data_IF_404985005377
#
_entry.id   IF_404985005377
#
_cell.length_a   1.000
_cell.length_b   1.000
_cell.length_c   1.000
_cell.angle_alpha   90.00
_cell.angle_beta   90.00
_cell.angle_gamma   90.00
#
_symmetry.space_group_name_H-M   'P 1'
#
loop_
_entity.id
_entity.type
_entity.pdbx_description
1 polymer ?
#
# COMPACT_ATOMS: atom_id res chain seq x y z
N UNK A 1 9.86 9.19 10.33
CA UNK A 1 10.28 9.74 10.86
C UNK A 1 10.02 11.56 11.04
N UNK A 2 8.93 12.24 10.16
CA UNK A 2 8.55 13.38 10.88
C UNK A 2 7.64 13.59 11.68
N UNK A 3 6.41 12.41 11.82
CA UNK A 3 5.51 12.43 12.71
C UNK A 3 6.37 11.86 14.46
N UNK A 4 6.98 11.70 14.39
CA UNK A 4 7.58 11.12 15.60
C UNK A 4 8.00 12.37 17.09
N UNK A 5 8.35 13.43 16.16
CA UNK A 5 8.36 14.68 16.92
C UNK A 5 7.37 15.61 17.28
N UNK A 6 6.40 15.17 16.55
CA UNK A 6 5.19 16.01 16.49
C UNK A 6 4.24 15.38 17.52
N UNK A 7 4.74 13.78 17.73
CA UNK A 7 3.60 13.03 18.16
C UNK A 7 4.53 13.45 19.72
N UNK A 8 5.71 13.23 19.92
CA UNK A 8 6.41 13.22 20.83
C UNK A 8 5.83 15.25 22.19
N UNK A 9 5.61 15.62 21.16
CA UNK A 9 5.62 16.97 21.53
C UNK A 9 4.25 16.71 22.18
N UNK A 10 2.87 16.16 21.59
CA UNK A 10 1.81 16.54 21.65
C UNK A 10 1.53 15.55 23.09
N UNK A 11 2.24 14.34 23.26
CA UNK A 11 2.32 13.86 24.76
C UNK A 11 3.01 14.33 25.54
N UNK A 12 4.06 15.34 25.17
CA UNK A 12 4.32 16.14 26.19
C UNK A 12 3.66 17.20 27.00
N UNK A 13 2.91 17.56 25.90
CA UNK A 13 1.92 18.91 26.43
C UNK A 13 0.52 17.97 27.11
N UNK A 14 -0.22 17.31 26.57
CA UNK A 14 -0.85 16.28 26.86
C UNK A 14 -1.32 15.83 28.34
N UNK A 15 0.73 15.54 28.82
CA UNK A 15 0.86 14.01 30.02
C UNK A 15 1.87 14.93 31.11
N UNK A 16 2.49 15.84 30.71
CA UNK A 16 3.90 16.24 31.50
C UNK A 16 4.92 15.20 31.38
N UNK A 17 4.98 14.11 30.36
CA UNK A 17 5.70 12.94 30.37
C UNK A 17 6.32 12.89 28.95
N UNK A 18 7.67 12.66 28.97
CA UNK A 18 8.67 12.36 27.60
C UNK A 18 8.05 10.85 27.06
N UNK A 19 8.19 10.68 25.71
CA UNK A 19 8.54 9.32 25.03
C UNK A 19 9.55 9.28 24.38
N UNK A 20 10.33 8.76 24.29
CA UNK A 20 11.26 8.16 23.26
C UNK A 20 10.78 7.28 22.56
N UNK A 21 10.87 7.12 21.12
CA UNK A 21 9.81 6.48 19.53
C UNK A 21 11.48 5.69 19.13
N UNK A 22 11.29 4.29 19.21
CA UNK A 22 12.50 3.42 18.22
C UNK A 22 11.73 3.12 17.14
N UNK A 23 12.22 2.94 15.94
CA UNK A 23 11.89 2.52 14.40
C UNK A 23 12.36 1.41 14.20
N UNK A 24 12.18 0.48 13.58
CA UNK A 24 12.38 0.01 12.59
C UNK A 24 11.67 -0.46 11.26
N UNK A 25 12.39 -0.37 9.99
CA UNK A 25 11.86 -0.70 8.62
C UNK A 25 11.88 -1.62 7.99
N UNK A 26 10.97 -2.40 7.23
CA UNK A 26 11.45 -3.30 6.42
C UNK A 26 10.29 -3.92 5.95
N UNK A 27 10.03 -4.51 4.94
CA UNK A 27 8.50 -5.05 4.36
C UNK A 27 7.44 -5.62 5.64
N UNK A 28 6.31 -5.54 5.41
CA UNK A 28 5.28 -5.64 6.41
C UNK A 28 5.47 -6.99 6.72
N UNK A 29 4.84 -8.02 5.92
CA UNK A 29 5.25 -9.47 6.18
C UNK A 29 6.59 -9.55 6.77
N UNK A 30 7.57 -9.17 6.59
CA UNK A 30 8.68 -9.67 7.19
C UNK A 30 8.43 -8.87 8.86
N UNK A 31 8.46 -7.92 8.84
CA UNK A 31 8.13 -7.57 10.20
C UNK A 31 6.84 -7.99 10.85
N UNK A 32 5.70 -8.46 10.29
CA UNK A 32 4.60 -9.39 11.13
C UNK A 32 5.65 -10.54 11.72
N UNK A 33 6.53 -11.43 10.56
CA UNK A 33 7.29 -12.92 11.40
C UNK A 33 7.82 -12.08 12.25
N UNK A 34 8.48 -11.01 12.46
CA UNK A 34 9.96 -11.14 13.39
C UNK A 34 9.39 -10.77 15.04
N UNK A 35 7.86 -10.23 14.36
CA UNK A 35 7.05 -10.08 16.06
C UNK A 35 6.82 -10.62 16.44
N UNK A 36 5.74 -11.85 15.49
CA UNK A 36 5.84 -13.35 16.16
C UNK A 36 6.96 -13.84 16.79
N UNK A 37 8.10 -14.43 16.23
CA UNK A 37 9.30 -14.90 16.70
C UNK A 37 9.30 -13.66 18.01
N UNK A 38 9.43 -12.98 18.37
CA UNK A 38 9.44 -12.55 19.94
C UNK A 38 9.94 -10.90 19.77
N UNK A 39 10.02 -10.20 18.40
CA UNK A 39 10.53 -8.74 18.16
C UNK A 39 9.60 -8.44 19.21
N UNK A 40 10.02 -7.02 20.04
CA UNK A 40 9.03 -6.49 21.19
C UNK A 40 8.73 -4.99 20.46
N UNK A 41 7.42 -4.80 19.86
CA UNK A 41 6.75 -3.71 19.14
C UNK A 41 5.73 -3.43 19.74
N UNK A 42 5.68 -1.89 20.45
CA UNK A 42 4.22 -1.39 20.82
C UNK A 42 3.09 -1.37 19.80
N UNK A 43 3.61 -0.58 18.26
CA UNK A 43 2.97 -0.27 17.62
C UNK A 43 3.25 -0.56 15.98
N UNK A 44 2.38 -1.20 15.34
CA UNK A 44 2.57 -1.41 14.00
C UNK A 44 1.79 -0.60 13.08
N UNK A 45 2.60 -0.59 11.80
CA UNK A 45 2.10 0.37 10.76
C UNK A 45 2.57 -0.38 9.63
N UNK A 46 0.97 -0.89 9.11
CA UNK A 46 1.64 -1.79 7.85
C UNK A 46 1.23 -1.45 6.57
N UNK A 47 1.64 -1.89 5.52
CA UNK A 47 0.52 -1.64 4.06
C UNK A 47 -0.25 -3.20 3.76
N UNK A 48 -0.54 -3.84 4.55
CA UNK A 48 -1.37 -5.17 4.23
C UNK A 48 -2.25 -5.39 5.60
N UNK A 49 -3.64 -5.54 5.31
CA UNK A 49 -4.35 -5.39 6.73
C UNK A 49 -3.89 -7.47 6.92
N UNK A 50 -3.77 -8.75 6.13
CA UNK A 50 -3.22 -9.97 6.28
C UNK A 50 -1.56 -9.87 7.39
N UNK A 51 -0.98 -8.74 7.57
CA UNK A 51 0.04 -8.48 8.32
C UNK A 51 -0.26 -8.22 9.87
N UNK A 52 -1.41 -7.60 9.84
CA UNK A 52 -1.62 -7.09 10.69
C UNK A 52 -2.20 -8.26 11.30
N UNK A 53 -3.68 -9.31 10.58
CA UNK A 53 -4.47 -10.06 11.41
C UNK A 53 -3.34 -11.26 11.77
N UNK A 54 -2.52 -11.70 11.27
CA UNK A 54 -1.29 -12.69 11.62
C UNK A 54 -0.95 -12.65 13.47
N UNK A 55 -1.13 -11.24 13.31
CA UNK A 55 -0.32 -11.03 14.71
C UNK A 55 -1.69 -11.42 15.84
N UNK A 56 -2.92 -11.75 15.25
CA UNK A 56 -4.32 -11.57 16.16
C UNK A 56 -4.25 -13.60 15.65
N UNK A 57 -4.14 -14.06 14.60
CA UNK A 57 -4.20 -15.34 14.59
C UNK A 57 -2.95 -16.20 15.01
N UNK A 58 -1.88 -15.80 14.96
CA UNK A 58 -1.29 -16.91 15.60
C UNK A 58 -0.21 -16.52 16.93
N UNK A 59 -0.26 -15.06 16.93
CA UNK A 59 0.57 -14.57 18.16
C UNK A 59 -0.57 -14.36 18.97
N UNK A 60 -1.92 -13.92 19.23
CA UNK A 60 -2.67 -13.41 19.84
C UNK A 60 -2.32 -12.15 20.63
N UNK A 61 -1.47 -11.41 20.24
CA UNK A 61 -0.55 -10.21 19.94
C UNK A 61 -1.76 -8.58 20.36
N UNK A 62 -2.65 -9.24 19.25
CA UNK A 62 -3.91 -7.63 19.36
C UNK A 62 -4.66 -8.75 19.28
N UNK A 63 -5.91 -7.55 19.37
CA UNK A 63 -7.24 -8.16 19.48
C UNK A 63 -7.93 -8.93 18.52
N UNK A 64 -8.65 -9.40 18.49
CA UNK A 64 -9.57 -10.00 17.02
C UNK A 64 -10.05 -8.73 16.31
N UNK A 65 -10.80 -8.09 17.19
CA UNK A 65 -11.41 -6.88 16.74
C UNK A 65 -10.86 -5.46 16.29
N UNK A 66 -9.61 -5.40 16.17
CA UNK A 66 -8.67 -4.97 16.24
C UNK A 66 -9.07 -3.40 15.12
N UNK A 67 -9.62 -3.61 13.74
CA UNK A 67 -9.87 -3.35 12.76
C UNK A 67 -11.38 -1.88 13.34
N UNK A 68 -11.98 -2.76 14.22
CA UNK A 68 -12.87 -1.67 14.16
C UNK A 68 -12.66 -0.81 15.73
N UNK A 69 -11.18 -0.42 16.36
CA UNK A 69 -10.79 -0.17 17.49
C UNK A 69 -10.39 1.10 16.57
N UNK A 70 -10.27 1.60 15.79
CA UNK A 70 -9.89 3.25 15.34
C UNK A 70 -11.31 3.36 14.08
N UNK A 71 -10.89 4.40 13.83
CA UNK A 71 -11.86 5.25 12.45
C UNK A 71 -11.30 4.28 10.84
N UNK A 72 -12.09 3.79 10.24
CA UNK A 72 -11.42 3.70 8.58
C UNK A 72 -10.75 2.30 8.63
N UNK A 73 -11.18 0.96 9.37
CA UNK A 73 -10.88 -0.50 9.96
C UNK A 73 -8.88 -0.22 10.04
N UNK A 74 -9.08 0.96 11.17
CA UNK A 74 -8.06 0.99 11.83
C UNK A 74 -6.69 1.44 10.66
N UNK A 75 -6.91 2.15 9.45
CA UNK A 75 -6.44 2.82 8.35
C UNK A 75 -6.52 4.49 8.98
N UNK A 76 -5.32 5.26 9.31
CA UNK A 76 -5.54 6.30 9.45
C UNK A 76 -5.04 7.27 7.83
N UNK A 77 -4.49 6.70 7.25
CA UNK A 77 -4.17 7.22 5.91
C UNK A 77 -4.06 6.07 4.66
N UNK A 78 -4.16 6.52 3.65
CA UNK A 78 -3.95 5.09 2.54
C UNK A 78 -3.43 5.78 1.30
N UNK A 79 -3.24 5.25 -0.02
CA UNK A 79 -3.18 5.30 -1.53
C UNK A 79 -3.73 4.44 -2.06
N UNK A 80 -3.34 4.71 -3.14
CA UNK A 80 -3.61 3.79 -4.47
C UNK A 80 -2.72 3.40 -5.28
N UNK A 81 -2.47 2.88 -6.39
CA UNK A 81 -2.11 2.47 -7.55
C UNK A 81 -2.03 3.34 -8.49
N UNK A 82 -0.72 3.65 -8.43
CA UNK A 82 -0.67 4.44 -10.17
C UNK A 82 1.07 4.25 -10.94
N UNK A 83 1.13 4.87 -11.81
CA UNK A 83 1.89 4.83 -12.49
C UNK A 83 3.33 5.98 -12.48
N UNK A 84 4.55 5.41 -12.82
CA UNK A 84 5.59 6.58 -13.20
C UNK A 84 6.50 6.26 -14.11
N UNK A 85 5.60 7.07 -15.31
CA UNK A 85 6.48 6.53 -16.81
C UNK A 85 7.59 8.00 -17.29
N UNK A 86 8.02 7.59 -18.12
CA UNK A 86 9.31 8.22 -18.31
C UNK A 86 9.08 9.47 -18.80
N UNK A 87 10.09 10.73 -18.84
CA UNK A 87 9.65 12.18 -19.13
C UNK A 87 8.90 12.47 -20.10
N UNK A 88 7.98 12.84 -20.62
CA UNK A 88 7.21 13.32 -21.40
C UNK A 88 6.13 12.56 -21.70
N UNK A 89 6.24 11.13 -21.15
CA UNK A 89 4.99 9.81 -21.24
C UNK A 89 5.53 9.71 -22.61
N UNK A 90 6.67 8.68 -23.46
CA UNK A 90 6.77 8.89 -24.87
C UNK A 90 6.01 7.80 -25.45
N UNK A 91 5.21 6.69 -23.98
CA UNK A 91 4.23 5.35 -25.01
C UNK A 91 3.03 6.18 -24.27
N UNK A 92 2.76 7.04 -24.17
CA UNK A 92 0.89 7.73 -23.61
C UNK A 92 0.49 7.08 -23.00
N UNK A 93 0.90 6.24 -22.13
CA UNK A 93 0.02 5.47 -20.73
C UNK A 93 -0.31 6.29 -19.82
N UNK A 94 -1.55 6.37 -20.38
CA UNK A 94 -2.87 7.09 -19.62
C UNK A 94 -3.63 6.07 -18.81
N UNK A 95 -3.74 4.95 -18.61
CA UNK A 95 -4.82 3.83 -18.05
C UNK A 95 -4.15 2.02 -18.36
N UNK A 96 -4.97 1.68 -17.66
CA UNK A 96 -4.72 0.12 -17.20
C UNK A 96 -4.53 -0.59 -18.43
N UNK A 97 -5.77 -0.44 -19.81
CA UNK A 97 -5.41 -0.62 -20.75
C UNK A 97 -3.97 -0.53 -21.80
N UNK A 98 -3.33 0.23 -21.41
CA UNK A 98 -2.39 0.62 -22.22
C UNK A 98 -1.16 -0.15 -21.60
N UNK A 99 -1.10 -1.22 -20.61
CA UNK A 99 -0.08 -1.74 -20.12
C UNK A 99 -0.20 -3.23 -21.12
N UNK A 100 -1.46 -3.56 -21.68
CA UNK A 100 -1.08 -4.73 -22.07
C UNK A 100 -0.97 -4.26 -23.66
N UNK A 101 -0.47 -3.57 -24.12
CA UNK A 101 -0.14 -3.37 -25.83
C UNK A 101 1.39 -3.87 -25.43
N UNK A 102 1.61 -4.30 -26.90
CA UNK A 102 3.01 -4.87 -27.44
C UNK A 102 4.03 -4.39 -26.90
N UNK A 103 4.02 -3.09 -27.20
CA UNK A 103 5.04 -2.44 -27.15
C UNK A 103 5.69 -1.55 -25.90
N UNK A 104 4.59 -1.51 -24.55
CA UNK A 104 4.86 -1.09 -23.51
C UNK A 104 5.33 -2.54 -22.57
N UNK A 105 6.60 -1.68 -21.40
CA UNK A 105 6.61 -3.12 -20.57
C UNK A 105 7.29 -2.30 -19.20
N UNK A 106 6.45 -3.23 -18.27
CA UNK A 106 5.89 -2.39 -17.14
C UNK A 106 6.75 -3.22 -16.12
N UNK A 107 6.67 -2.50 -14.95
CA UNK A 107 7.80 -3.00 -13.77
C UNK A 107 7.35 -2.68 -12.67
N UNK A 108 7.01 -3.80 -11.64
CA UNK A 108 6.36 -4.05 -10.41
C UNK A 108 6.99 -5.19 -9.89
N UNK A 109 6.80 -5.32 -8.24
CA UNK A 109 7.07 -6.52 -7.87
C UNK A 109 6.95 -7.87 -8.18
N UNK A 110 7.30 -9.07 -7.60
CA UNK A 110 6.06 -10.33 -7.48
C UNK A 110 5.02 -10.12 -6.44
N UNK A 111 3.86 -10.62 -6.97
CA UNK A 111 2.72 -10.79 -6.58
C UNK A 111 2.81 -11.57 -4.66
N UNK A 112 3.66 -12.77 -5.13
CA UNK A 112 3.94 -13.79 -4.49
C UNK A 112 4.77 -13.45 -2.92
N UNK A 113 5.46 -12.41 -3.29
CA UNK A 113 6.81 -11.48 -2.33
C UNK A 113 6.68 -9.99 -1.87
N UNK A 114 5.41 -9.56 -2.72
CA UNK A 114 5.22 -8.22 -2.10
C UNK A 114 3.68 -7.66 -1.71
N UNK A 115 3.29 -7.33 -0.57
CA UNK A 115 2.25 -6.98 -0.51
C UNK A 115 1.93 -5.65 -1.66
N UNK A 116 2.95 -4.37 -1.78
CA UNK A 116 2.10 -3.63 -2.84
C UNK A 116 2.04 -4.01 -4.02
N UNK A 117 2.64 -5.24 -4.66
CA UNK A 117 2.45 -6.17 -5.83
C UNK A 117 1.11 -6.56 -6.00
N UNK A 118 0.50 -6.76 -4.58
CA UNK A 118 -0.69 -7.89 -4.45
C UNK A 118 -2.13 -6.85 -4.87
N UNK A 119 -1.29 -5.27 -4.90
CA UNK A 119 -2.58 -4.38 -4.69
C UNK A 119 -2.62 -4.19 -5.96
N UNK A 120 -1.79 -4.06 -6.57
CA UNK A 120 -1.06 -3.44 -8.65
C UNK A 120 -1.58 -5.14 -9.18
N UNK A 121 -2.34 -6.20 -8.90
CA UNK A 121 -2.43 -7.21 -9.43
C UNK A 121 -4.03 -6.90 -9.52
N UNK A 122 -4.56 -6.74 -8.24
CA UNK A 122 -5.78 -6.85 -7.36
C UNK A 122 -6.81 -5.53 -8.30
N UNK A 123 -5.81 -4.45 -8.57
CA UNK A 123 -6.06 -2.83 -8.83
C UNK A 123 -6.48 -3.50 -10.88
N UNK A 124 -6.02 -4.18 -11.51
CA UNK A 124 -5.59 -4.46 -12.58
C UNK A 124 -6.75 -5.52 -13.08
N UNK A 125 -7.21 -6.32 -12.07
CA UNK A 125 -8.27 -7.65 -12.17
C UNK A 125 -9.52 -6.64 -11.70
N UNK A 126 -9.61 -5.89 -10.80
CA UNK A 126 -10.88 -4.59 -10.61
C UNK A 126 -11.26 -3.87 -11.80
N UNK A 127 -10.21 -3.27 -12.79
CA UNK A 127 -10.00 -2.95 -13.91
C UNK A 127 -10.62 -3.56 -14.54
N UNK A 128 -9.92 -4.87 -15.16
CA UNK A 128 -10.91 -5.61 -16.60
C UNK A 128 -12.14 -6.38 -15.83
N UNK A 129 -13.14 -6.76 -14.41
CA UNK A 129 -13.53 -6.92 -14.11
C UNK A 129 -15.24 -5.74 -14.80
N UNK A 130 -14.57 -4.58 -14.37
CA UNK A 130 -15.58 -3.00 -14.45
C UNK A 130 -15.22 -3.03 -16.07
N UNK A 131 -14.48 -3.78 -17.05
CA UNK A 131 -14.26 -3.14 -18.10
C UNK A 131 -14.69 -4.24 -19.05
N UNK A 132 -14.97 -5.52 -18.59
CA UNK A 132 -15.02 -6.56 -19.49
C UNK A 132 -16.78 -7.17 -18.90
N UNK A 133 -17.14 -6.82 -17.50
CA UNK A 133 -18.27 -7.39 -16.77
C UNK A 133 -17.80 -8.20 -15.68
N UNK A 134 -18.41 -8.42 -14.67
CA UNK A 134 -17.50 -9.18 -13.45
C UNK A 134 -18.32 -11.03 -13.94
N UNK A 135 -19.30 -11.24 -14.75
CA UNK A 135 -19.15 -12.53 -15.46
C UNK A 135 -18.18 -13.03 -16.68
N UNK A 136 -17.60 -11.99 -17.17
CA UNK A 136 -16.62 -12.41 -18.36
C UNK A 136 -15.12 -12.74 -18.06
N UNK A 137 -15.23 -13.98 -17.18
CA UNK A 137 -13.93 -14.34 -16.75
C UNK A 137 -12.56 -14.72 -17.89
N UNK A 138 -13.66 -14.91 -19.14
CA UNK A 138 -12.14 -15.17 -20.32
C UNK A 138 -11.69 -13.98 -20.59
N UNK A 139 -12.51 -12.73 -21.14
CA UNK A 139 -12.08 -11.59 -21.14
C UNK A 139 -10.85 -10.98 -20.11
N UNK A 140 -11.53 -11.17 -18.75
CA UNK A 140 -10.68 -10.65 -17.44
C UNK A 140 -9.19 -11.84 -17.19
N UNK A 141 -9.33 -12.88 -17.98
CA UNK A 141 -8.48 -13.81 -17.96
C UNK A 141 -6.97 -13.11 -19.32
N UNK A 142 -8.00 -12.91 -20.39
CA UNK A 142 -6.70 -12.67 -21.73
C UNK A 142 -6.19 -11.45 -21.13
N UNK A 143 -7.01 -10.34 -20.46
CA UNK A 143 -6.11 -9.31 -20.14
C UNK A 143 -5.69 -9.03 -18.94
N UNK A 144 -5.94 -10.01 -17.93
CA UNK A 144 -4.32 -10.21 -16.64
C UNK A 144 -3.60 -11.20 -17.38
N UNK A 145 -3.62 -12.15 -18.51
CA UNK A 145 -2.44 -12.46 -19.15
C UNK A 145 -1.20 -11.43 -19.92
N UNK A 146 -2.01 -10.89 -20.83
CA UNK A 146 -1.25 -9.45 -21.66
C UNK A 146 -0.42 -9.11 -20.13
N UNK A 147 -1.20 -8.37 -19.44
CA UNK A 147 -0.70 -7.72 -18.68
C UNK A 147 0.77 -8.09 -18.38
N UNK A 148 0.94 -9.35 -17.18
CA UNK A 148 1.59 -10.50 -16.80
C UNK A 148 2.77 -10.59 -17.56
N UNK A 149 2.04 -10.86 -19.25
CA UNK A 149 3.02 -11.18 -20.05
C UNK A 149 4.17 -9.73 -20.26
N UNK A 150 3.69 -8.53 -20.05
CA UNK A 150 4.17 -7.31 -20.41
C UNK A 150 5.62 -7.18 -19.15
N UNK A 151 5.42 -7.64 -17.79
CA UNK A 151 6.30 -7.64 -17.01
C UNK A 151 7.48 -7.86 -17.41
N UNK A 152 8.56 -6.64 -17.38
CA UNK A 152 10.29 -6.89 -18.05
C UNK A 152 10.84 -7.34 -16.98
N UNK A 153 10.62 -7.34 -15.63
CA UNK A 153 11.08 -7.83 -14.12
C UNK A 153 10.16 -8.02 -13.25
N UNK A 154 10.34 -8.92 -12.49
CA UNK A 154 9.35 -9.42 -11.27
C UNK A 154 10.38 -9.31 -10.16
N UNK A 155 10.95 -8.13 -9.62
CA UNK A 155 10.95 -8.05 -8.18
C UNK A 155 10.72 -8.50 -7.21
N UNK A 156 11.17 -8.83 -6.52
CA UNK A 156 10.99 -9.46 -5.00
C UNK A 156 10.60 -8.47 -3.75
N UNK A 157 10.24 -6.94 -3.96
CA UNK A 157 9.90 -6.23 -3.42
C UNK A 157 9.80 -4.68 -4.29
N UNK A 158 9.14 -3.64 -3.70
CA UNK A 158 9.19 -2.33 -4.05
C UNK A 158 10.45 -1.79 -4.24
N UNK A 159 11.58 -1.72 -3.63
CA UNK A 159 12.92 -0.86 -3.86
C UNK A 159 13.29 -1.83 -4.84
N UNK A 160 13.47 -3.29 -5.16
CA UNK A 160 14.31 -3.17 -6.16
C UNK A 160 13.37 -3.24 -7.45
N UNK A 161 11.94 -3.49 -7.16
CA UNK A 161 11.23 -2.79 -8.70
C UNK A 161 11.39 -1.28 -9.17
N UNK A 162 11.65 -0.24 -7.86
CA UNK A 162 12.32 1.14 -8.35
C UNK A 162 13.68 1.39 -8.84
N UNK A 163 14.45 0.32 -8.51
CA UNK A 163 16.04 0.14 -8.53
C UNK A 163 16.24 -0.55 -10.07
N UNK A 164 15.43 -1.30 -10.63
CA UNK A 164 15.20 -1.65 -11.98
C UNK A 164 14.61 -0.76 -12.46
N UNK A 165 13.29 0.06 -12.39
CA UNK A 165 12.96 1.17 -13.37
C UNK A 165 13.80 2.45 -13.31
N UNK A 166 14.45 2.98 -11.89
CA UNK A 166 14.98 4.27 -12.37
C UNK A 166 16.16 3.98 -12.60
N UNK A 167 17.11 3.05 -12.00
CA UNK A 167 18.67 3.13 -12.09
C UNK A 167 19.26 2.07 -13.08
N UNK A 168 18.76 0.71 -13.31
CA UNK A 168 18.73 0.32 -14.70
C UNK A 168 18.12 0.54 -16.20
N UNK A 169 17.32 1.71 -15.85
CA UNK A 169 16.53 2.06 -16.78
C UNK A 169 15.41 0.73 -17.66
N UNK A 170 15.34 0.00 -16.82
CA UNK A 170 14.41 -1.36 -17.60
C UNK A 170 12.79 -0.88 -17.37
N UNK A 171 12.27 -1.48 -18.82
CA UNK A 171 10.47 -0.70 -19.03
C UNK A 171 10.39 0.53 -19.26
N UNK A 172 9.27 0.58 -19.56
CA UNK A 172 8.59 1.97 -19.48
C UNK A 172 7.41 2.47 -18.46
N UNK A 173 6.97 1.67 -17.47
CA UNK A 173 6.23 2.48 -16.72
C UNK A 173 6.34 1.78 -15.11
N UNK A 174 6.99 2.18 -14.18
CA UNK A 174 6.95 1.41 -12.79
C UNK A 174 5.54 1.50 -12.46
N UNK A 175 5.16 0.43 -11.58
CA UNK A 175 3.76 0.37 -10.64
C UNK A 175 3.88 -0.17 -9.61
N UNK A 176 3.56 0.86 -9.03
CA UNK A 176 3.41 1.51 -8.07
C UNK A 176 2.27 1.92 -6.65
N UNK A 177 2.82 2.03 -5.26
CA UNK A 177 1.52 3.27 -4.76
C UNK A 177 1.52 4.44 -5.24
N UNK A 178 0.67 5.33 -5.45
CA UNK A 178 0.84 6.77 -5.49
C UNK A 178 1.60 7.33 -4.78
N UNK A 179 1.78 7.14 -3.65
CA UNK A 179 2.75 7.99 -2.55
C UNK A 179 4.00 7.43 -3.03
N UNK A 180 4.27 6.15 -3.29
CA UNK A 180 5.61 6.17 -3.96
C UNK A 180 6.30 6.60 -4.95
N UNK A 181 5.24 6.26 -6.02
CA UNK A 181 5.74 7.28 -7.52
C UNK A 181 6.05 8.64 -7.02
N UNK A 182 5.31 9.36 -6.46
CA UNK A 182 5.76 11.00 -6.32
C UNK A 182 6.63 11.01 -5.34
N UNK A 183 7.60 10.22 -4.38
CA UNK A 183 8.40 10.12 -3.55
C UNK A 183 9.69 10.04 -4.58
N UNK A 184 9.49 9.12 -5.39
CA UNK A 184 10.37 8.62 -6.06
C UNK A 184 10.60 9.82 -7.11
N UNK A 185 9.10 10.28 -7.82
CA UNK A 185 9.68 11.71 -8.89
C UNK A 185 10.47 12.57 -7.81
N UNK A 186 9.95 12.78 -6.68
CA UNK A 186 10.79 13.80 -5.98
C UNK A 186 12.43 13.76 -5.48
N UNK A 187 12.63 12.56 -5.44
CA UNK A 187 13.98 11.74 -5.46
C UNK A 187 15.06 11.67 -6.34
N UNK A 188 14.58 11.30 -7.58
CA UNK A 188 14.97 10.80 -8.97
C UNK A 188 15.28 12.04 -9.10
N UNK A 189 14.22 12.86 -9.72
CA UNK A 189 14.20 13.99 -10.43
C UNK A 189 12.66 14.31 -11.21
N UNK A 190 12.12 15.72 -10.81
CA UNK A 190 10.57 15.96 -10.56
C UNK A 190 10.28 16.15 -12.31
N UNK A 191 11.72 16.23 -13.08
CA UNK A 191 11.29 16.60 -14.54
C UNK A 191 11.97 14.92 -15.18
N UNK A 192 12.16 14.25 -14.81
CA UNK A 192 12.53 13.10 -15.22
C UNK A 192 12.07 12.18 -15.51
N UNK A 193 10.56 12.13 -14.80
CA UNK A 193 9.66 11.30 -14.36
C UNK A 193 7.93 12.47 -14.53
N UNK A 194 7.40 11.54 -14.95
CA UNK A 194 5.56 11.41 -14.63
C UNK A 194 4.83 10.96 -14.35
N UNK A 195 4.29 11.29 -13.49
CA UNK A 195 2.92 10.58 -12.18
C UNK A 195 1.79 10.42 -13.44
N UNK A 196 0.90 9.40 -13.88
CA UNK A 196 -0.20 9.00 -14.29
C UNK A 196 -0.99 8.04 -12.94
N UNK A 197 -1.81 8.94 -12.71
CA UNK A 197 -3.03 8.35 -12.17
C UNK A 197 -4.15 7.66 -12.98
N UNK A 198 -4.09 5.97 -12.62
CA UNK A 198 -5.54 6.18 -13.85
C UNK A 198 -6.98 6.70 -12.90
N UNK A 199 -7.85 6.40 -13.83
CA UNK A 199 -9.24 7.06 -13.37
C UNK A 199 -9.72 6.27 -12.21
N UNK A 200 -9.85 4.58 -12.65
CA UNK A 200 -10.11 3.62 -11.81
C UNK A 200 -9.25 2.87 -11.39
N UNK A 201 -8.39 2.83 -9.90
CA UNK A 201 -7.54 1.97 -8.98
C UNK A 201 -8.32 1.68 -8.34
N UNK A 202 -6.87 0.78 -6.75
CA UNK A 202 -7.44 0.29 -5.84
C UNK A 202 -7.47 1.10 -4.72
N UNK A 203 -8.23 0.85 -3.48
CA UNK A 203 -8.16 1.41 -2.30
C UNK A 203 -6.48 0.92 -1.58
N UNK A 204 -5.45 1.50 -1.40
CA UNK A 204 -4.64 0.84 -0.65
C UNK A 204 -4.90 0.95 0.96
N UNK A 205 -4.90 0.89 1.85
CA UNK A 205 -5.01 0.72 3.28
C UNK A 205 -3.92 0.56 3.89
N UNK A 206 -3.44 1.62 4.56
CA UNK A 206 -2.47 1.12 5.81
C UNK A 206 -2.73 1.21 6.99
N UNK A 207 -2.86 -0.51 7.47
CA UNK A 207 -3.31 -0.04 8.89
C UNK A 207 -2.59 0.20 9.64
N UNK A 208 -2.86 0.28 11.25
CA UNK A 208 -1.99 0.20 12.18
C UNK A 208 -2.53 -0.46 13.33
N UNK A 209 -1.90 -0.82 14.73
CA UNK A 209 -2.69 -1.26 15.66
C UNK A 209 -1.44 -1.26 16.66
N UNK A 210 -2.21 -0.82 17.84
CA UNK A 210 -1.00 -1.43 19.08
C UNK A 210 -1.15 -2.65 19.16
N UNK A 211 0.23 -3.43 19.35
CA UNK A 211 -0.14 -4.28 19.98
C UNK A 211 0.31 -5.07 21.30
N UNK A 212 -0.78 -5.15 22.00
CA UNK A 212 -1.43 -4.87 23.18
C UNK A 212 -0.69 -5.40 24.36
N UNK A 213 -0.51 -6.81 23.65
CA UNK A 213 0.20 -8.12 24.82
C UNK A 213 1.44 -7.20 25.39
N UNK A 214 2.30 -6.81 24.33
CA UNK A 214 3.74 -6.54 24.53
C UNK A 214 3.39 -4.76 25.00
N UNK A 215 2.82 -4.03 24.69
CA UNK A 215 2.55 -2.63 24.80
C UNK A 215 1.85 -2.80 26.55
N UNK A 216 1.39 -3.74 27.01
CA UNK A 216 0.65 -3.72 28.51
C UNK A 216 2.03 -4.20 28.99
N UNK A 217 2.88 -5.56 28.68
CA UNK A 217 3.84 -5.83 29.13
C UNK A 217 4.80 -4.38 29.78
N UNK A 218 5.04 -3.41 28.26
CA UNK A 218 6.58 -3.11 28.81
C UNK A 218 5.69 -1.76 29.23
N UNK A 219 4.25 -1.18 29.73
CA UNK A 219 3.52 -0.07 30.04
C UNK A 219 3.83 0.61 29.57
N UNK A 220 3.71 0.43 28.33
CA UNK A 220 3.97 1.79 27.20
C UNK A 220 2.40 1.54 26.48
N UNK A 221 1.01 0.87 27.08
CA UNK A 221 -0.18 1.02 26.69
C UNK A 221 -0.92 2.35 25.92
N UNK A 222 -1.00 2.92 26.99
CA UNK A 222 -1.46 4.31 26.86
C UNK A 222 -1.12 4.96 26.27
N UNK A 223 0.61 5.37 25.93
CA UNK A 223 1.31 6.06 24.47
C UNK A 223 1.23 5.61 23.23
N UNK A 224 0.90 4.08 23.36
CA UNK A 224 1.05 3.39 22.15
C UNK A 224 -0.66 3.57 21.31
N UNK A 225 -1.56 3.71 22.31
CA UNK A 225 -2.75 3.90 22.01
C UNK A 225 -2.55 5.34 21.87
N UNK A 226 -2.65 6.28 22.50
CA UNK A 226 -2.80 7.74 21.86
C UNK A 226 -1.62 7.79 20.52
N UNK A 227 -0.33 7.38 20.36
CA UNK A 227 0.30 7.17 19.22
C UNK A 227 -0.32 7.11 18.02
N UNK A 228 -1.40 6.09 17.86
CA UNK A 228 -2.19 5.10 16.76
C UNK A 228 -3.11 6.28 16.41
N UNK A 229 -4.18 6.81 18.01
CA UNK A 229 -4.87 7.16 17.82
C UNK A 229 -4.83 9.04 17.15
N UNK A 230 -3.61 9.55 17.60
CA UNK A 230 -3.27 11.05 17.21
C UNK A 230 -2.85 11.12 15.30
N UNK A 231 -2.27 9.67 14.74
CA UNK A 231 -2.59 9.81 13.75
C UNK A 231 -4.24 10.31 12.87
N UNK A 232 -5.33 10.22 13.69
CA UNK A 232 -6.49 10.77 12.40
C UNK A 232 -6.50 12.49 13.14
N UNK A 233 -5.57 13.07 13.83
CA UNK A 233 -5.83 14.34 14.17
C UNK A 233 -5.63 15.34 12.79
N UNK A 234 -5.93 16.41 12.71
CA UNK A 234 -5.68 17.22 11.41
C UNK A 234 -4.24 17.66 11.53
N UNK A 235 -3.22 17.64 12.57
CA UNK A 235 -2.34 18.04 12.48
C UNK A 235 -1.37 16.78 11.96
N UNK A 236 -1.59 15.61 12.03
CA UNK A 236 -0.98 14.65 12.16
C UNK A 236 -1.43 14.41 10.35
N UNK A 237 -2.24 14.27 9.68
CA UNK A 237 -3.31 14.03 9.20
C UNK A 237 -2.78 15.05 7.99
N UNK A 238 -2.68 16.22 8.52
CA UNK A 238 -1.41 17.02 6.97
C UNK A 238 -0.18 16.97 6.71
N UNK A 239 0.30 16.53 7.77
CA UNK A 239 1.43 15.68 7.85
C UNK A 239 1.68 15.13 6.70
N UNK A 240 0.87 13.77 7.16
CA UNK A 240 0.45 12.21 6.13
C UNK A 240 0.83 13.07 4.72
N UNK A 241 -0.40 13.97 4.46
CA UNK A 241 -0.31 14.34 2.72
C UNK A 241 0.73 15.07 2.28
N UNK A 242 1.59 15.69 3.34
CA UNK A 242 2.95 16.14 2.94
C UNK A 242 3.64 14.99 1.95
N UNK A 243 3.33 14.04 2.47
CA UNK A 243 4.41 12.95 2.57
C UNK A 243 3.63 12.00 1.19
N UNK A 244 2.74 12.59 0.76
CA UNK A 244 2.01 11.97 -0.36
C UNK A 244 1.09 10.74 0.18
N UNK A 245 0.66 10.49 1.11
CA UNK A 245 -0.63 9.80 1.27
C UNK A 245 -1.70 10.60 1.04
N UNK A 246 -2.95 10.00 0.89
CA UNK A 246 -4.17 10.12 0.88
C UNK A 246 -5.01 10.07 2.55
N UNK A 247 -5.21 10.93 2.88
CA UNK A 247 -5.78 11.03 4.27
C UNK A 247 -7.37 10.79 4.51
N UNK A 248 -8.18 10.99 5.29
CA UNK A 248 -9.79 11.07 6.03
C UNK A 248 -10.31 12.65 6.06
N UNK A 249 -9.42 13.40 6.57
CA UNK A 249 -9.63 14.78 7.44
C UNK A 249 -10.17 15.39 5.69
N UNK A 250 -11.43 15.98 5.71
CA UNK A 250 -12.00 16.39 4.99
C UNK A 250 -11.00 17.84 4.39
N UNK A 251 -10.72 18.89 5.27
CA UNK A 251 -10.46 19.91 5.50
C UNK A 251 -8.71 19.40 4.90
N UNK A 252 -7.96 19.13 5.70
CA UNK A 252 -6.97 18.26 4.76
C UNK A 252 -7.28 18.12 3.24
N UNK A 253 -7.62 17.11 3.33
CA UNK A 253 -8.13 16.61 1.31
C UNK A 253 -8.39 18.10 0.62
N UNK A 254 -8.98 18.86 0.86
CA UNK A 254 -9.66 20.24 0.31
C UNK A 254 -8.22 20.92 0.12
N UNK A 255 -7.23 20.98 1.24
CA UNK A 255 -5.74 21.94 1.11
C UNK A 255 -4.97 21.10 0.04
N UNK A 256 -4.98 19.88 0.04
CA UNK A 256 -4.40 18.78 -0.98
C UNK A 256 -4.78 18.09 -2.25
N UNK A 257 -6.16 19.43 -2.46
CA UNK A 257 -6.74 18.88 -3.58
C UNK A 257 -6.26 18.64 -4.75
N UNK A 258 -4.89 19.54 -5.07
CA UNK A 258 -4.45 19.64 -6.23
C UNK A 258 -3.48 18.62 -6.43
N UNK A 259 -3.03 17.94 -5.27
CA UNK A 259 -1.80 17.18 -5.04
C UNK A 259 -2.08 15.31 -5.88
N UNK A 260 -3.72 15.32 -5.42
CA UNK A 260 -4.42 14.04 -5.45
C UNK A 260 -5.49 14.22 -6.40
N UNK A 261 -5.46 13.93 -7.70
CA UNK A 261 -6.71 13.64 -8.48
C UNK A 261 -7.20 13.00 -7.88
N UNK A 262 -8.64 12.99 -8.70
CA UNK A 262 -10.15 12.39 -8.60
C UNK A 262 -9.68 10.91 -8.93
N UNK A 263 -10.31 9.89 -8.58
CA UNK A 263 -9.78 8.27 -8.95
C UNK A 263 -10.64 7.26 -7.87
N UNK A 264 -11.76 6.93 -9.14
CA UNK A 264 -12.71 5.70 -8.47
C UNK A 264 -11.70 4.61 -7.76
N UNK A 265 -12.41 4.13 -6.30
CA UNK A 265 -11.33 3.36 -5.41
C UNK A 265 -12.28 2.53 -5.55
N UNK A 266 -11.83 1.37 -6.21
CA UNK A 266 -12.26 -0.12 -5.91
C UNK A 266 -12.20 -0.71 -4.69
N UNK A 267 -12.54 -1.58 -3.73
CA UNK A 267 -12.42 -2.28 -2.47
C UNK A 267 -11.39 -3.79 -2.82
N UNK A 268 -10.92 -4.23 -2.07
CA UNK A 268 -10.85 -5.72 -2.11
C UNK A 268 -11.63 -6.66 -1.94
N UNK A 269 -12.70 -5.84 -1.27
CA UNK A 269 -14.21 -6.96 -1.02
C UNK A 269 -14.63 -7.00 -2.02
N UNK A 270 -14.84 -5.56 -2.94
CA UNK A 270 -15.65 -5.68 -4.14
C UNK A 270 -14.80 -6.61 -5.23
N UNK A 271 -13.63 -6.27 -5.30
CA UNK A 271 -12.71 -7.33 -6.45
C UNK A 271 -12.88 -8.58 -5.76
N UNK A 272 -12.50 -9.25 -5.08
CA UNK A 272 -12.00 -10.38 -4.60
C UNK A 272 -12.44 -11.10 -3.46
N UNK A 273 -13.17 -10.50 -2.50
CA UNK A 273 -13.99 -10.83 -1.71
C UNK A 273 -13.41 -10.99 -0.16
N UNK A 274 -12.38 -10.12 -0.06
CA UNK A 274 -12.07 -9.23 0.82
C UNK A 274 -10.60 -9.96 0.99
N UNK A 275 -9.45 -9.47 1.42
CA UNK A 275 -8.03 -10.06 1.69
C UNK A 275 -8.16 -12.00 2.10
N UNK A 276 -8.54 -12.50 2.81
CA UNK A 276 -8.27 -14.00 2.82
C UNK A 276 -8.93 -14.16 1.85
N UNK A 277 -10.06 -13.91 1.25
CA UNK A 277 -10.42 -15.45 -0.33
C UNK A 277 -9.42 -14.72 -1.10
N UNK A 278 -9.20 -13.50 -1.12
CA UNK A 278 -8.35 -12.89 -2.28
C UNK A 278 -6.63 -13.66 -2.10
N UNK A 279 -6.07 -13.85 -1.22
CA UNK A 279 -5.13 -14.60 -1.16
C UNK A 279 -5.45 -16.36 -0.91
N UNK A 280 -6.44 -16.96 -1.28
CA UNK A 280 -6.66 -17.99 -1.36
C UNK A 280 -6.88 -18.61 -2.81
N UNK A 281 -7.66 -17.64 -3.55
CA UNK A 281 -8.16 -17.80 -4.64
C UNK A 281 -7.31 -16.95 -5.62
N UNK A 282 -6.68 -16.00 -5.31
CA UNK A 282 -5.54 -15.03 -6.02
C UNK A 282 -4.08 -15.79 -6.19
N UNK A 283 -3.13 -15.70 -4.71
CA UNK A 283 -2.54 -15.68 -4.84
C UNK A 283 -1.87 -17.27 -3.75
N UNK A 284 -2.26 -18.24 -3.63
CA UNK A 284 -2.02 -19.16 -2.76
C UNK A 284 -1.39 -20.02 -4.20
N UNK A 285 -0.69 -20.78 -4.15
CA UNK A 285 -0.27 -22.00 -4.64
C UNK A 285 -0.65 -22.27 -5.65
N UNK A 286 -0.85 -22.42 -7.38
CA UNK A 286 -1.63 -23.23 -7.76
C UNK A 286 -2.95 -22.42 -8.23
N UNK A 287 -3.29 -21.27 -7.55
CA UNK A 287 -4.24 -19.84 -7.46
C UNK A 287 -4.06 -19.71 -8.90
N UNK A 288 -5.35 -18.48 -9.04
CA UNK A 288 -5.25 -17.93 -10.26
C UNK A 288 -4.25 -17.21 -10.90
N UNK A 289 -2.96 -16.67 -10.14
CA UNK A 289 -1.74 -15.97 -9.89
C UNK A 289 -0.95 -16.79 -11.23
N UNK A 290 -0.89 -18.15 -10.43
CA UNK A 290 0.25 -19.05 -11.12
C UNK A 290 -0.77 -19.59 -12.54
N UNK A 291 -1.91 -19.99 -12.44
CA UNK A 291 -2.67 -20.36 -13.87
C UNK A 291 -2.28 -19.20 -15.19
N UNK A 292 -2.34 -17.92 -14.58
CA UNK A 292 -2.13 -16.80 -15.74
C UNK A 292 -0.91 -16.91 -15.75
N UNK A 293 0.58 -17.19 -14.97
CA UNK A 293 1.57 -17.21 -15.19
C UNK A 293 2.28 -18.69 -15.87
N UNK A 294 1.31 -19.40 -16.13
CA UNK A 294 1.77 -20.80 -17.53
C UNK A 294 1.64 -20.64 -18.48
N UNK A 295 2.70 -20.42 -19.11
CA UNK A 295 3.16 -20.31 -20.85
C UNK A 295 2.81 -21.30 -21.51
#
# INVERSE_FOLDING_TARGET
MAYNPVFAEHWQQKTGKTVEIKQSHAGSSAQARSILQGLAADVVTFNQVTDVQILHDKGKLIPANWQTLLPNASSPYYSTTAFLVRKGNPKNIQDWSDLVRDDVKSVFPNPKTSGNARYTYLAALGFAQKQFGQDNQVQQDEFLKKFLANVAVFDTGGRGATTSFVERGIGDVLITFESEVNNIRQQYGADDYQVVVPKTSILAEFPVAVVEKVAKRNGTYDVATEYVSYLYSEPAQRLLAEFNYRVHDAKVQAEFAERFPAVELLTVEGIAGGWEQAMQTQFANGAKLDQLLRR
#
